data_IF_794509462095
#
_entry.id   IF_794509462095
#
_cell.length_a   1.000
_cell.length_b   1.000
_cell.length_c   1.000
_cell.angle_alpha   90.00
_cell.angle_beta   90.00
_cell.angle_gamma   90.00
#
_symmetry.space_group_name_H-M   'P 1'
#
loop_
_entity.id
_entity.type
_entity.pdbx_description
1 polymer ?
#
# COMPACT_ATOMS: atom_id res chain seq x y z
N UNK A 1 4.55 -3.72 4.22
CA UNK A 1 4.31 -2.54 4.40
C UNK A 1 3.03 -2.43 4.42
N UNK A 2 2.63 -1.44 4.95
CA UNK A 2 1.17 -0.65 5.05
C UNK A 2 0.44 0.25 4.28
N UNK A 3 -0.94 0.53 4.06
CA UNK A 3 -1.63 0.49 2.96
C UNK A 3 -0.59 2.28 2.88
N UNK A 4 -0.14 3.44 3.22
CA UNK A 4 0.03 4.38 2.83
C UNK A 4 1.40 4.67 1.48
N UNK A 5 2.20 3.61 2.42
CA UNK A 5 3.52 3.14 1.94
C UNK A 5 3.51 2.82 0.56
N UNK A 6 2.07 1.78 0.43
CA UNK A 6 1.90 0.95 -0.96
C UNK A 6 1.47 1.96 -2.02
N UNK A 7 0.66 2.90 -1.43
CA UNK A 7 -0.01 3.85 -2.39
C UNK A 7 1.20 5.02 -2.96
N UNK A 8 1.89 5.58 -1.93
CA UNK A 8 2.75 6.17 -2.33
C UNK A 8 4.20 5.86 -3.37
N UNK A 9 4.40 4.41 -3.04
CA UNK A 9 5.25 3.52 -3.71
C UNK A 9 4.94 3.15 -5.32
N UNK A 10 3.40 3.30 -5.19
CA UNK A 10 3.19 2.96 -6.44
C UNK A 10 2.81 4.30 -7.91
N UNK A 11 3.39 5.09 -7.52
CA UNK A 11 3.57 6.24 -8.68
C UNK A 11 2.13 7.02 -8.78
N UNK A 12 2.48 7.59 -9.73
CA UNK A 12 0.86 8.82 -10.15
C UNK A 12 -0.09 7.78 -10.93
N UNK A 13 0.26 6.52 -11.42
CA UNK A 13 -0.80 5.56 -12.34
C UNK A 13 -2.09 5.19 -11.46
N UNK A 14 -3.39 5.40 -11.88
CA UNK A 14 -4.22 5.10 -10.95
C UNK A 14 -4.61 3.81 -10.81
N UNK A 15 -4.50 3.08 -11.83
CA UNK A 15 -4.43 1.27 -12.36
C UNK A 15 -4.11 0.69 -11.25
N UNK A 16 -2.62 1.12 -11.17
CA UNK A 16 -1.25 0.53 -10.94
C UNK A 16 -1.89 0.88 -8.64
N UNK A 17 -2.21 1.80 -8.45
CA UNK A 17 -2.74 2.09 -7.19
C UNK A 17 -3.74 1.58 -6.82
N UNK A 18 -4.75 1.20 -7.15
CA UNK A 18 -5.68 0.48 -6.89
C UNK A 18 -5.24 -0.91 -7.17
N UNK A 19 -4.46 -1.00 -8.09
CA UNK A 19 -3.88 -2.64 -7.98
C UNK A 19 -2.99 -3.13 -6.88
N UNK A 20 -2.47 -1.91 -6.39
CA UNK A 20 -1.80 -2.14 -5.07
C UNK A 20 -2.31 -2.30 -3.61
N UNK A 21 -3.33 -1.22 -4.01
CA UNK A 21 -4.28 -1.02 -2.45
C UNK A 21 -5.11 -2.78 -2.36
N UNK A 22 -5.18 -3.04 -3.62
CA UNK A 22 -5.99 -4.37 -3.07
C UNK A 22 -5.18 -5.49 -3.56
N UNK A 23 -4.21 -5.84 -3.65
CA UNK A 23 -3.24 -6.79 -3.40
C UNK A 23 -3.34 -7.40 -2.62
N UNK A 24 -3.32 -7.45 -1.07
CA UNK A 24 -3.33 -8.35 -0.34
C UNK A 24 -4.27 -9.23 -0.59
N UNK A 25 -5.77 -8.79 -0.75
CA UNK A 25 -6.68 -9.52 -0.57
C UNK A 25 -6.67 -10.48 -1.82
N UNK A 26 -5.84 -10.32 -3.08
CA UNK A 26 -5.86 -10.98 -4.00
C UNK A 26 -4.62 -12.38 -4.09
N UNK A 27 -4.41 -13.74 -3.91
CA UNK A 27 -4.11 -14.48 -3.77
C UNK A 27 -3.59 -15.45 -4.69
N UNK A 28 -2.61 -15.83 -5.02
CA UNK A 28 -2.34 -16.90 -5.70
C UNK A 28 -2.16 -16.37 -7.32
N UNK A 29 -2.96 -16.75 -8.28
CA UNK A 29 -2.95 -16.55 -9.96
C UNK A 29 -4.62 -15.42 -9.77
N UNK A 30 -5.15 -15.70 -8.98
CA UNK A 30 -5.79 -14.35 -8.75
C UNK A 30 -5.98 -12.97 -9.52
N UNK A 31 -4.35 -12.45 -9.74
CA UNK A 31 -4.22 -11.62 -10.07
C UNK A 31 -4.38 -11.41 -11.42
N UNK A 32 -4.60 -12.45 -12.41
CA UNK A 32 -4.56 -12.68 -14.32
C UNK A 32 -5.74 -12.52 -14.01
N UNK A 33 -7.40 -12.07 -13.35
CA UNK A 33 -8.56 -12.32 -13.85
C UNK A 33 -8.47 -10.58 -13.82
N UNK A 34 -7.65 -9.70 -13.38
CA UNK A 34 -7.64 -8.25 -13.84
C UNK A 34 -7.14 -7.45 -15.31
N UNK A 35 -7.12 -6.68 -15.23
CA UNK A 35 -6.67 -5.92 -16.71
C UNK A 35 -5.08 -5.44 -16.03
N UNK A 36 -4.40 -5.28 -16.81
CA UNK A 36 -2.88 -5.19 -17.05
C UNK A 36 -2.49 -4.33 -15.99
N UNK A 37 -3.02 -3.13 -16.10
CA UNK A 37 -2.34 -2.17 -14.98
C UNK A 37 -2.57 -2.32 -13.83
N UNK A 38 -3.80 -2.72 -13.45
CA UNK A 38 -4.15 -3.43 -11.85
C UNK A 38 -3.03 -4.90 -11.48
N UNK A 39 -2.69 -5.75 -12.86
CA UNK A 39 -1.94 -6.73 -12.25
C UNK A 39 -0.50 -6.21 -12.19
N UNK A 40 -0.32 -5.06 -12.52
CA UNK A 40 0.93 -4.36 -12.86
C UNK A 40 0.99 -3.99 -11.04
N UNK A 41 0.16 -3.43 -10.61
CA UNK A 41 0.04 -2.79 -8.85
C UNK A 41 -0.26 -4.08 -7.76
N UNK A 42 -1.22 -5.03 -8.33
CA UNK A 42 -1.03 -6.12 -7.67
C UNK A 42 0.46 -6.74 -7.27
N UNK A 43 1.13 -7.08 -8.51
CA UNK A 43 2.74 -7.67 -8.68
C UNK A 43 3.60 -6.51 -7.65
N UNK A 44 3.18 -5.69 -7.66
CA UNK A 44 3.86 -4.35 -7.38
C UNK A 44 3.91 -4.34 -5.51
N UNK A 45 2.92 -4.88 -5.31
CA UNK A 45 2.60 -5.05 -3.65
C UNK A 45 3.13 -6.07 -3.47
N UNK A 46 3.00 -7.25 -4.21
CA UNK A 46 3.88 -8.71 -3.62
C UNK A 46 5.29 -8.46 -3.29
N UNK A 47 6.06 -7.46 -4.19
CA UNK A 47 7.32 -6.53 -4.44
C UNK A 47 7.96 -6.43 -3.30
N UNK A 48 6.91 -5.15 -2.75
CA UNK A 48 6.86 -4.34 -1.96
C UNK A 48 7.27 -4.95 -0.40
N UNK A 49 6.22 -5.99 -0.22
CA UNK A 49 6.14 -7.19 0.74
C UNK A 49 7.64 -7.74 0.94
N UNK A 50 7.65 -8.51 -0.19
CA UNK A 50 8.85 -9.31 0.07
C UNK A 50 10.49 -8.43 0.06
N UNK A 51 10.23 -7.12 0.08
CA UNK A 51 11.28 -6.31 -0.44
C UNK A 51 11.72 -6.03 1.28
N UNK A 52 10.69 -5.67 1.64
CA UNK A 52 10.58 -4.79 3.02
C UNK A 52 10.94 -6.27 4.08
N UNK A 53 9.90 -7.50 3.70
CA UNK A 53 10.53 -8.10 5.08
C UNK A 53 11.82 -9.10 4.89
N UNK A 54 12.38 -8.85 3.79
CA UNK A 54 13.89 -9.20 3.61
C UNK A 54 14.70 -8.00 4.14
N UNK A 55 14.27 -6.74 4.18
CA UNK A 55 15.57 -5.80 4.62
C UNK A 55 15.95 -5.87 5.86
N UNK A 56 16.99 -5.74 6.15
CA UNK A 56 18.24 -5.44 7.63
C UNK A 56 17.50 -4.93 8.41
N UNK A 57 17.31 -3.83 8.39
CA UNK A 57 16.16 -2.51 8.91
C UNK A 57 14.99 -2.99 9.53
N UNK A 58 14.25 -3.71 8.84
CA UNK A 58 12.67 -3.91 9.19
C UNK A 58 13.17 -5.44 9.82
N UNK A 59 13.62 -6.24 9.46
CA UNK A 59 14.29 -7.28 10.36
C UNK A 59 14.45 -6.91 11.84
N UNK A 60 15.60 -6.14 12.15
CA UNK A 60 15.60 -5.75 13.14
C UNK A 60 15.12 -5.00 14.21
N UNK A 61 14.07 -4.17 13.47
CA UNK A 61 12.64 -3.60 14.33
C UNK A 61 11.88 -4.77 14.79
N UNK A 62 11.67 -5.30 13.83
CA UNK A 62 10.73 -6.74 14.19
C UNK A 62 11.22 -7.41 15.25
N UNK A 63 12.54 -7.78 15.28
CA UNK A 63 13.29 -8.13 16.17
C UNK A 63 13.10 -7.75 17.70
N UNK A 64 13.12 -6.29 17.32
CA UNK A 64 12.89 -5.48 18.93
C UNK A 64 11.43 -5.75 19.31
N UNK A 65 10.55 -5.02 19.01
CA UNK A 65 9.63 -5.63 18.90
C UNK A 65 8.67 -6.88 19.80
N UNK A 66 10.06 -7.85 19.42
CA UNK A 66 8.96 -9.39 19.61
C UNK A 66 8.88 -9.21 21.37
N UNK A 67 9.83 -8.80 22.20
CA UNK A 67 9.79 -8.91 23.86
C UNK A 67 8.42 -8.33 24.21
N UNK A 68 8.24 -7.35 23.51
CA UNK A 68 6.62 -6.89 23.57
C UNK A 68 5.72 -7.01 23.52
N UNK A 69 5.39 -7.15 22.10
CA UNK A 69 4.45 -7.72 20.93
C UNK A 69 4.69 -8.71 20.32
N UNK A 70 5.50 -10.01 20.65
CA UNK A 70 5.57 -11.11 20.83
C UNK A 70 5.31 -11.41 18.95
N UNK A 71 3.95 -12.22 18.34
CA UNK A 71 3.69 -12.57 16.90
C UNK A 71 3.02 -11.43 16.45
N UNK A 72 2.51 -10.37 16.91
CA UNK A 72 2.28 -9.29 16.45
C UNK A 72 3.11 -8.52 15.83
N UNK A 73 4.41 -8.15 16.65
CA UNK A 73 5.29 -6.98 15.96
C UNK A 73 5.63 -6.77 14.89
N UNK A 74 5.37 -8.12 14.04
CA UNK A 74 5.55 -7.02 12.41
C UNK A 74 4.57 -6.17 12.31
N UNK A 75 2.92 -6.61 12.40
CA UNK A 75 1.83 -5.60 12.28
C UNK A 75 2.52 -4.54 12.83
N UNK A 76 2.51 -4.36 14.19
CA UNK A 76 3.24 -3.26 15.07
C UNK A 76 4.02 -2.25 14.01
N UNK A 77 4.88 -2.92 13.76
CA UNK A 77 5.79 -2.24 12.39
C UNK A 77 5.65 -1.79 11.45
N UNK A 78 4.72 -2.59 11.02
CA UNK A 78 4.03 -1.94 9.68
C UNK A 78 3.22 -0.55 10.17
N UNK A 79 2.69 -0.33 10.92
CA UNK A 79 1.33 0.51 11.60
C UNK A 79 2.44 1.71 12.21
N UNK A 80 3.78 1.56 12.42
CA UNK A 80 4.50 2.21 13.22
C UNK A 80 5.31 3.07 12.06
N UNK A 81 5.86 2.49 11.03
CA UNK A 81 5.97 2.79 9.43
C UNK A 81 5.13 3.67 8.84
N UNK A 82 3.92 3.93 8.56
CA UNK A 82 3.06 4.23 8.13
C UNK A 82 2.79 5.66 8.87
N UNK A 83 2.77 5.93 10.25
CA UNK A 83 2.83 6.69 11.31
C UNK A 83 4.42 7.45 10.65
N UNK A 84 5.44 6.72 10.75
CA UNK A 84 6.36 7.67 10.18
C UNK A 84 6.38 8.93 9.02
N UNK A 85 6.06 7.47 8.22
CA UNK A 85 5.97 8.18 6.65
C UNK A 85 5.05 9.15 6.78
N UNK A 86 3.80 9.12 7.48
CA UNK A 86 2.74 10.24 6.83
C UNK A 86 3.77 11.53 7.95
N UNK A 87 4.15 11.41 9.25
CA UNK A 87 4.45 11.94 9.65
C UNK A 87 5.45 13.73 9.16
N UNK A 88 6.06 12.63 8.55
CA UNK A 88 7.53 13.18 8.06
C UNK A 88 7.22 13.21 5.69
N UNK A 89 5.72 13.14 5.32
CA UNK A 89 5.64 12.64 4.10
C UNK A 89 6.33 13.50 3.21
N UNK A 90 5.87 14.75 3.30
CA UNK A 90 6.51 16.16 2.46
C UNK A 90 8.15 15.55 2.59
N UNK A 91 8.62 15.62 3.46
CA UNK A 91 10.26 15.56 3.03
C UNK A 91 10.63 14.07 2.03
N UNK A 92 9.75 13.33 1.92
CA UNK A 92 9.84 12.05 0.61
C UNK A 92 9.05 12.50 -0.39
N UNK A 93 8.19 12.74 -0.26
CA UNK A 93 7.19 12.74 -1.45
C UNK A 93 7.40 14.22 -2.16
N UNK A 94 7.94 15.40 -1.31
CA UNK A 94 7.68 16.98 -2.08
C UNK A 94 6.38 17.75 -2.13
N UNK A 95 5.44 16.62 -1.28
CA UNK A 95 3.77 17.77 -1.08
C UNK A 95 3.94 17.35 0.08
N UNK A 96 2.74 17.94 1.14
CA UNK A 96 1.71 17.34 1.70
C UNK A 96 1.20 16.60 1.88
N UNK A 97 1.04 15.51 2.80
CA UNK A 97 0.11 14.38 3.35
C UNK A 97 -1.35 14.43 2.08
N UNK A 98 -1.90 15.27 3.28
CA UNK A 98 -3.20 16.06 2.47
C UNK A 98 -3.63 16.20 1.42
N UNK A 99 -2.50 16.94 0.45
CA UNK A 99 -2.63 16.98 -0.69
C UNK A 99 -2.43 15.92 -1.98
N UNK A 100 -2.14 14.88 -1.38
CA UNK A 100 -1.65 13.39 -1.69
C UNK A 100 -2.65 13.11 -1.67
N UNK A 101 -3.53 13.20 -0.32
CA UNK A 101 -5.07 11.96 -0.38
C UNK A 101 -5.38 12.40 -1.30
N UNK A 102 -5.64 13.71 -0.94
CA UNK A 102 -6.65 14.15 -1.85
C UNK A 102 -6.94 14.00 -3.67
N UNK A 103 -5.23 14.01 -4.42
CA UNK A 103 -5.22 13.69 -5.22
C UNK A 103 -5.56 11.98 -5.70
N UNK A 104 -4.49 11.16 -4.95
CA UNK A 104 -5.39 9.45 -4.70
C UNK A 104 -7.10 8.99 -4.45
N UNK A 105 -7.84 10.07 -3.90
CA UNK A 105 -8.90 9.98 -3.63
C UNK A 105 -10.33 10.42 -4.92
N UNK A 106 -9.81 11.82 -5.75
CA UNK A 106 -9.99 12.88 -5.96
C UNK A 106 -10.13 12.60 -7.41
N UNK A 107 -9.43 12.09 -8.17
CA UNK A 107 -9.14 11.66 -9.40
C UNK A 107 -10.14 10.08 -9.77
N UNK A 108 -10.93 10.80 -10.98
CA UNK A 108 -11.72 9.68 -11.35
C UNK A 108 -11.51 8.62 -11.65
N UNK A 109 -12.24 7.25 -11.43
CA UNK A 109 -11.38 5.74 -12.11
C UNK A 109 -11.35 5.64 -13.45
N UNK A 110 -10.46 5.54 -13.81
CA UNK A 110 -9.96 5.12 -15.41
C UNK A 110 -10.97 4.86 -15.96
N UNK A 111 -11.05 5.35 -16.96
CA UNK A 111 -12.24 4.56 -18.24
C UNK A 111 -11.80 3.30 -18.56
N UNK A 112 -12.95 2.38 -18.51
CA UNK A 112 -13.12 1.06 -18.78
C UNK A 112 -12.91 0.02 -17.70
N UNK A 113 -12.86 0.88 -16.28
CA UNK A 113 -13.03 0.05 -14.90
C UNK A 113 -14.31 -0.41 -14.91
N UNK A 114 -14.59 -1.91 -14.07
CA UNK A 114 -14.99 -2.44 -14.01
C UNK A 114 -16.65 -1.92 -13.39
N UNK A 115 -17.62 -2.04 -14.01
CA UNK A 115 -19.02 -1.90 -13.31
C UNK A 115 -19.10 -2.69 -11.65
N UNK A 116 -18.50 -3.63 -11.46
CA UNK A 116 -18.85 -4.57 -10.36
C UNK A 116 -18.01 -4.67 -9.12
N UNK A 117 -16.81 -3.33 -8.84
CA UNK A 117 -16.55 -3.62 -7.55
C UNK A 117 -17.21 -2.08 -6.90
N UNK A 118 -17.68 -2.30 -6.59
CA UNK A 118 -18.50 -1.34 -5.46
C UNK A 118 -17.62 -1.39 -4.24
N UNK A 119 -16.58 -0.75 -4.59
CA UNK A 119 -15.86 -0.31 -2.81
C UNK A 119 -16.65 0.69 -2.44
N UNK A 120 -17.79 0.00 -1.63
CA UNK A 120 -18.21 1.21 -0.58
C UNK A 120 -17.09 1.64 0.46
N UNK A 121 -16.42 2.68 0.14
CA UNK A 121 -15.52 3.61 0.59
C UNK A 121 -16.75 4.26 1.39
N UNK A 122 -16.94 3.88 2.77
CA UNK A 122 -18.05 4.75 3.82
C UNK A 122 -17.05 5.39 4.84
N UNK A 123 -16.97 7.02 4.37
CA UNK A 123 -16.03 7.56 5.11
C UNK A 123 -17.19 7.89 6.17
N UNK A 124 -17.07 7.23 7.51
CA UNK A 124 -17.21 7.70 8.71
C UNK A 124 -16.40 8.68 9.56
#
# INVERSE_FOLDING_TARGET
>A
MNYLAHIFLSGNDRCIQIGNFIGDGVKGDGYKQYPRKFQQGILLHREIDAFSDRHPLVREAVGIGRETFGRYSAVVNDILFDYFLASRFQDYAGLPLKRFSRLSLELPPPAGTFSGVHMAFHPD
#
